data_IF_374079537643
#
_entry.id   IF_374079537643
#
_cell.length_a   1.000
_cell.length_b   1.000
_cell.length_c   1.000
_cell.angle_alpha   90.00
_cell.angle_beta   90.00
_cell.angle_gamma   90.00
#
_symmetry.space_group_name_H-M   'P 1'
#
loop_
_entity.id
_entity.type
_entity.pdbx_description
1 polymer ?
#
# COMPACT_ATOMS: atom_id res chain seq x y z
N UNK A 1 8.61 -7.71 7.23
CA UNK A 1 6.94 -8.08 7.15
C UNK A 1 6.63 -9.21 7.98
N UNK A 2 5.58 -9.08 9.24
CA UNK A 2 5.07 -10.20 9.85
C UNK A 2 3.95 -10.62 9.15
N UNK A 3 4.00 -11.78 9.71
CA UNK A 3 2.94 -12.99 9.58
C UNK A 3 2.49 -13.57 10.99
N UNK A 4 0.93 -14.02 10.49
CA UNK A 4 0.29 -14.91 12.09
C UNK A 4 -0.46 -15.70 11.00
N UNK A 5 -0.14 -17.29 11.64
CA UNK A 5 -1.36 -18.00 11.01
C UNK A 5 -1.23 -18.93 12.03
N UNK A 6 -2.48 -18.51 13.10
CA UNK A 6 -2.96 -19.44 14.29
C UNK A 6 -3.25 -20.54 14.03
N UNK A 7 -4.24 -21.27 12.73
CA UNK A 7 -4.31 -22.92 11.92
C UNK A 7 -4.45 -22.09 11.02
N UNK A 8 -5.23 -23.43 9.85
CA UNK A 8 -4.71 -23.50 8.28
C UNK A 8 -6.36 -22.52 7.58
N UNK A 9 -7.20 -21.92 9.04
CA UNK A 9 -8.15 -20.82 8.32
C UNK A 9 -8.16 -20.40 8.41
N UNK A 10 -7.16 -19.36 9.42
CA UNK A 10 -6.71 -17.55 9.41
C UNK A 10 -5.13 -17.64 9.08
N UNK A 11 -5.22 -16.21 8.13
CA UNK A 11 -3.75 -15.78 7.83
C UNK A 11 -4.20 -13.76 7.94
N UNK A 12 -3.52 -13.66 8.79
CA UNK A 12 -3.21 -12.20 8.90
C UNK A 12 -1.83 -12.07 8.76
N UNK A 13 -1.28 -11.02 7.50
CA UNK A 13 -0.01 -10.01 7.02
C UNK A 13 0.06 -8.84 7.35
N UNK A 14 1.15 -8.11 7.71
CA UNK A 14 1.35 -6.59 7.61
C UNK A 14 3.02 -6.60 7.10
N UNK A 15 3.10 -6.09 6.57
CA UNK A 15 4.47 -5.06 5.69
C UNK A 15 4.22 -3.49 5.77
N UNK A 16 5.71 -3.08 6.32
CA UNK A 16 5.88 -1.55 5.88
C UNK A 16 7.37 -1.72 5.13
N UNK A 17 7.35 -0.80 4.49
CA UNK A 17 8.16 -0.08 3.65
C UNK A 17 8.05 1.14 3.10
N UNK A 18 9.68 1.30 3.27
CA UNK A 18 9.99 2.92 2.91
C UNK A 18 9.93 2.93 0.86
N UNK A 19 10.13 4.15 0.33
CA UNK A 19 9.92 4.51 -1.23
C UNK A 19 11.12 5.33 -1.54
N UNK A 20 11.77 5.17 -2.41
CA UNK A 20 12.40 6.27 -2.83
C UNK A 20 11.88 6.18 -4.20
N UNK A 21 12.04 7.55 -5.11
CA UNK A 21 12.82 7.75 -6.50
C UNK A 21 14.10 7.23 -6.47
N UNK A 22 14.23 6.80 -7.91
CA UNK A 22 16.03 6.24 -8.25
C UNK A 22 17.09 7.55 -8.20
N UNK A 23 15.90 8.63 -8.93
CA UNK A 23 16.73 10.00 -9.41
C UNK A 23 15.55 10.98 -8.36
N UNK A 24 16.05 12.04 -7.80
CA UNK A 24 15.20 13.30 -7.83
C UNK A 24 14.24 13.92 -8.68
N UNK A 25 14.83 13.71 -9.95
CA UNK A 25 14.16 13.65 -11.40
C UNK A 25 13.02 13.35 -12.06
N UNK A 26 13.10 11.76 -11.22
CA UNK A 26 12.27 10.86 -11.71
C UNK A 26 10.84 10.82 -11.65
N UNK A 27 9.87 9.92 -12.16
CA UNK A 27 8.46 10.35 -11.93
C UNK A 27 8.08 9.17 -10.71
N UNK A 28 7.13 9.38 -10.17
CA UNK A 28 6.69 8.18 -9.23
C UNK A 28 5.85 6.92 -10.01
N UNK A 29 6.61 5.98 -10.10
CA UNK A 29 5.83 4.93 -11.02
C UNK A 29 4.65 5.43 -12.38
N UNK A 30 3.55 4.85 -12.18
CA UNK A 30 2.77 5.14 -13.26
C UNK A 30 1.67 6.27 -12.42
N UNK A 31 2.16 7.21 -12.15
CA UNK A 31 1.23 8.08 -11.69
C UNK A 31 1.48 9.26 -12.27
N UNK A 32 2.51 9.50 -13.29
CA UNK A 32 2.47 11.05 -13.51
C UNK A 32 3.38 12.06 -12.74
N UNK A 33 3.28 11.92 -11.42
CA UNK A 33 3.77 12.42 -10.32
C UNK A 33 5.23 13.09 -10.59
N UNK A 34 5.73 14.16 -10.62
CA UNK A 34 7.18 14.34 -10.80
C UNK A 34 7.44 15.54 -10.81
N UNK A 35 9.17 15.69 -10.18
CA UNK A 35 9.29 17.40 -10.48
C UNK A 35 10.68 17.10 -11.03
N UNK A 36 10.85 17.58 -12.41
CA UNK A 36 11.90 17.73 -13.74
C UNK A 36 13.04 18.62 -12.75
N UNK A 37 12.54 19.56 -11.61
CA UNK A 37 13.68 19.99 -11.07
C UNK A 37 14.51 19.52 -10.56
N UNK A 38 14.28 18.80 -9.84
CA UNK A 38 14.99 17.82 -8.20
C UNK A 38 14.41 18.56 -6.98
N UNK A 39 13.94 19.25 -6.88
CA UNK A 39 14.09 20.30 -5.36
C UNK A 39 12.84 19.26 -4.27
N UNK A 40 12.37 18.96 -5.03
CA UNK A 40 11.04 18.12 -4.18
C UNK A 40 11.47 16.92 -3.67
N UNK A 41 12.56 16.27 -3.47
CA UNK A 41 13.53 15.25 -3.26
C UNK A 41 13.14 13.93 -3.58
N UNK A 42 13.78 12.71 -3.17
CA UNK A 42 13.34 11.81 -3.89
C UNK A 42 12.48 10.93 -2.66
N UNK A 43 12.52 10.89 -1.75
CA UNK A 43 11.54 10.17 -0.63
C UNK A 43 10.01 10.37 -0.99
N UNK A 44 9.30 8.91 -1.18
CA UNK A 44 8.22 9.08 -1.90
C UNK A 44 7.35 9.14 -0.97
N UNK A 45 7.55 8.73 0.32
CA UNK A 45 7.11 8.09 1.32
C UNK A 45 7.33 6.96 1.71
N UNK A 46 6.13 6.26 2.90
CA UNK A 46 6.38 4.65 3.46
C UNK A 46 4.91 4.26 3.85
N UNK A 47 4.61 3.41 3.46
CA UNK A 47 3.47 2.19 3.71
C UNK A 47 3.47 1.36 4.33
N UNK A 48 2.02 1.21 5.15
CA UNK A 48 2.01 -0.13 5.99
C UNK A 48 0.84 -0.55 5.14
N UNK A 49 1.17 -1.84 5.27
CA UNK A 49 0.35 -2.63 4.28
C UNK A 49 -0.34 -3.62 5.29
N UNK A 50 -1.40 -4.38 5.33
CA UNK A 50 -2.14 -5.46 6.50
C UNK A 50 -2.92 -6.28 5.17
N UNK A 51 -3.17 -7.46 5.63
CA UNK A 51 -4.47 -8.16 4.98
C UNK A 51 -4.70 -9.56 5.99
N UNK A 52 -6.20 -9.21 5.92
CA UNK A 52 -6.25 -10.37 6.74
C UNK A 52 -7.13 -11.60 5.66
N UNK A 53 -6.85 -12.93 6.15
CA UNK A 53 -7.68 -14.26 5.01
C UNK A 53 -8.46 -14.84 5.85
N UNK A 54 -9.65 -15.65 6.07
CA UNK A 54 -10.36 -16.37 6.51
C UNK A 54 -10.83 -17.32 5.82
N UNK A 55 -10.94 -18.92 6.00
CA UNK A 55 -11.85 -19.39 5.60
C UNK A 55 -12.81 -19.60 6.03
N UNK A 56 -13.80 -19.12 6.08
CA UNK A 56 -15.26 -18.71 7.05
C UNK A 56 -15.94 -19.90 7.09
N UNK A 57 -16.04 -20.90 5.70
CA UNK A 57 -16.78 -22.08 5.51
C UNK A 57 -15.58 -22.56 4.85
N UNK A 58 -15.12 -23.32 4.93
CA UNK A 58 -13.82 -24.62 4.57
C UNK A 58 -14.36 -25.05 3.11
N UNK A 59 -13.64 -24.77 1.98
CA UNK A 59 -14.19 -25.43 0.53
C UNK A 59 -15.12 -24.27 0.26
N UNK A 60 -15.74 -23.54 0.72
CA UNK A 60 -17.14 -23.07 -0.07
C UNK A 60 -17.36 -20.99 0.16
N UNK A 61 -16.95 -21.07 1.30
CA UNK A 61 -16.22 -19.38 1.90
C UNK A 61 -15.13 -18.98 2.22
N UNK A 62 -14.16 -17.99 1.11
CA UNK A 62 -13.50 -17.59 1.65
C UNK A 62 -13.71 -15.73 1.92
N UNK A 63 -13.11 -15.34 3.15
CA UNK A 63 -13.12 -14.06 3.20
C UNK A 63 -11.96 -13.07 2.85
N UNK A 64 -11.82 -12.25 2.83
CA UNK A 64 -10.43 -11.17 2.90
C UNK A 64 -10.54 -9.53 2.66
N UNK A 65 -9.94 -9.06 4.10
CA UNK A 65 -9.67 -7.97 4.35
C UNK A 65 -8.42 -7.23 3.86
N UNK A 66 -8.22 -6.12 3.56
CA UNK A 66 -7.16 -5.36 3.65
C UNK A 66 -7.27 -4.03 3.59
N UNK A 67 -6.02 -3.30 4.04
CA UNK A 67 -5.98 -2.01 4.40
C UNK A 67 -4.34 -1.76 3.98
N UNK A 68 -4.07 -0.23 3.62
CA UNK A 68 -2.96 0.06 3.04
C UNK A 68 -3.09 1.54 3.89
N UNK A 69 -2.44 1.74 4.57
CA UNK A 69 -2.10 3.47 5.02
C UNK A 69 -0.50 3.61 4.38
N UNK A 70 -1.02 4.82 3.42
CA UNK A 70 0.26 5.65 2.93
C UNK A 70 0.56 6.64 3.30
N UNK A 71 1.87 6.98 4.07
CA UNK A 71 2.23 8.32 4.33
C UNK A 71 3.43 8.77 4.02
N UNK A 72 2.58 10.25 3.12
CA UNK A 72 3.48 10.71 2.10
C UNK A 72 4.38 11.31 2.65
N UNK A 73 6.00 11.20 1.68
CA UNK A 73 7.10 11.72 1.79
C UNK A 73 7.59 12.96 1.30
N UNK A 74 8.38 13.58 1.38
CA UNK A 74 8.73 14.94 0.87
C UNK A 74 8.37 15.32 -0.87
N UNK A 75 8.66 13.86 -1.07
CA UNK A 75 8.58 14.53 -2.36
C UNK A 75 6.87 14.47 -2.98
N UNK A 76 6.31 13.92 -2.29
CA UNK A 76 4.75 13.75 -2.57
C UNK A 76 3.93 15.04 -2.06
N UNK A 77 4.27 15.64 -1.09
CA UNK A 77 4.29 16.92 -0.40
C UNK A 77 4.52 18.11 -1.34
N UNK A 78 5.76 17.97 -2.24
CA UNK A 78 6.24 19.43 -2.77
C UNK A 78 6.26 18.94 -4.25
N UNK A 79 6.22 17.98 -4.62
CA UNK A 79 6.11 18.15 -6.34
C UNK A 79 4.95 18.67 -6.97
N UNK A 80 5.38 19.64 -7.92
CA UNK A 80 3.89 20.28 -8.51
C UNK A 80 3.23 19.88 -9.13
N UNK A 81 3.10 18.84 -9.62
CA UNK A 81 1.83 18.33 -10.47
C UNK A 81 1.29 16.99 -9.22
N UNK A 82 1.43 16.65 -8.11
CA UNK A 82 1.14 16.16 -6.98
C UNK A 82 -0.33 16.81 -6.69
N UNK A 83 -1.81 15.66 -7.40
CA UNK A 83 -3.07 16.24 -7.03
C UNK A 83 -3.06 16.33 -5.21
N UNK A 84 -2.93 14.84 -4.07
CA UNK A 84 -2.75 15.06 -3.02
C UNK A 84 -1.66 15.29 -2.62
N UNK A 85 -1.70 15.67 -1.11
CA UNK A 85 -0.45 15.78 -0.60
C UNK A 85 -0.45 15.44 0.96
N UNK A 86 -1.43 14.83 0.92
CA UNK A 86 -1.98 14.13 2.72
C UNK A 86 -1.42 12.46 2.17
N UNK A 87 -1.63 12.12 4.03
CA UNK A 87 -1.53 10.47 3.69
C UNK A 87 -2.61 9.85 2.95
N UNK A 88 -2.67 8.72 2.21
CA UNK A 88 -3.43 7.45 1.28
C UNK A 88 -4.27 6.53 2.53
N UNK A 89 -5.27 6.42 2.32
CA UNK A 89 -5.95 4.96 3.02
C UNK A 89 -6.48 4.43 1.97
N UNK A 90 -6.59 3.10 2.05
CA UNK A 90 -7.08 2.32 0.81
C UNK A 90 -7.59 1.00 1.64
N UNK A 91 -8.75 0.70 1.73
CA UNK A 91 -9.15 -0.59 2.27
C UNK A 91 -10.10 -1.00 1.26
N UNK A 92 -10.04 -2.42 1.60
CA UNK A 92 -11.16 -3.40 0.46
C UNK A 92 -11.17 -4.90 1.47
N UNK A 93 -12.69 -5.05 0.57
CA UNK A 93 -13.53 -6.51 1.46
C UNK A 93 -13.00 -7.37 0.18
N UNK A 94 -12.83 -8.59 0.11
CA UNK A 94 -13.18 -9.65 -0.97
C UNK A 94 -13.44 -10.83 -0.56
N UNK A 95 -14.89 -11.13 -1.01
CA UNK A 95 -15.50 -12.43 -0.63
C UNK A 95 -15.33 -13.47 -2.07
N UNK A 96 -14.89 -14.88 -1.33
CA UNK A 96 -14.59 -15.68 -2.38
C UNK A 96 -15.72 -17.04 -2.48
N UNK A 97 -16.50 -17.66 -3.14
CA UNK A 97 -17.52 -18.52 -3.47
C UNK A 97 -16.84 -19.33 -3.90
N UNK A 98 -16.91 -21.01 -3.49
CA UNK A 98 -16.61 -21.91 -4.29
C UNK A 98 -17.93 -22.93 -4.01
N UNK A 99 -17.97 -23.90 -5.20
CA UNK A 99 -18.97 -24.76 -5.22
C UNK A 99 -18.83 -25.93 -5.85
#
# INVERSE_FOLDING_TARGET
RLQFVPNSRFNAAMDYRALWLASDRDAWGNTGIRDASGQSGNFVGSQLDTRISWQLLPGNLDIELGYTHFFSGEFIKHAPNAGHRGDINYFYTQATISF
#
